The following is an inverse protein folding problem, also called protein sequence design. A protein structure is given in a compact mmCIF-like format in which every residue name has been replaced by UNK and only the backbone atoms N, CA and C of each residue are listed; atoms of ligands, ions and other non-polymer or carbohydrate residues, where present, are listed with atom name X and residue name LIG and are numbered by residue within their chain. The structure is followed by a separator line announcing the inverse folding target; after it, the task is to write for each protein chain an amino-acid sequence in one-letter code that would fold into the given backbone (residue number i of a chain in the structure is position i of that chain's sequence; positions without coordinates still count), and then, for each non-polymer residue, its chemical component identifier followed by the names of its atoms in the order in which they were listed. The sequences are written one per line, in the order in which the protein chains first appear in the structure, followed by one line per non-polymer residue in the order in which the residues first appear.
data_IF_527482873573
#
_entry.id   IF_527482873573
#
_cell.length_a   1.000
_cell.length_b   1.000
_cell.length_c   1.000
_cell.angle_alpha   90.00
_cell.angle_beta   90.00
_cell.angle_gamma   90.00
#
_symmetry.space_group_name_H-M   'P 1'
#
loop_
_entity.id
_entity.type
_entity.pdbx_description
1 polymer ?
#
# COMPACT_ATOMS: atom_id res chain seq x y z
N UNK A 1 -11.39 0.03 15.34
CA UNK A 1 -12.79 -0.09 14.07
C UNK A 1 -12.12 -0.27 13.37
N UNK A 2 -12.49 -1.74 12.48
CA UNK A 2 -12.66 -2.01 11.47
C UNK A 2 -13.46 -1.28 9.74
N UNK A 3 -12.75 -0.95 9.23
CA UNK A 3 -13.63 0.02 7.91
C UNK A 3 -12.79 -0.77 6.72
N UNK A 4 -13.93 -1.11 5.98
CA UNK A 4 -14.07 -1.99 4.20
C UNK A 4 -13.54 -0.73 3.70
N UNK A 5 -12.56 -1.16 2.54
CA UNK A 5 -11.84 -0.03 1.79
C UNK A 5 -12.27 -0.95 0.13
N UNK A 6 -12.72 -0.47 -0.99
CA UNK A 6 -12.94 -0.47 -2.13
C UNK A 6 -11.50 0.21 -3.09
N UNK A 7 -10.80 -0.63 -3.57
CA UNK A 7 -9.65 -0.09 -4.28
C UNK A 7 -10.52 0.93 -5.80
N UNK A 8 -10.51 1.56 -6.43
CA UNK A 8 -10.80 2.42 -7.05
C UNK A 8 -9.70 2.43 -8.39
N UNK A 9 -8.82 2.87 -7.98
CA UNK A 9 -7.71 3.54 -8.88
C UNK A 9 -6.43 3.27 -8.49
N UNK A 10 -4.99 2.34 -8.79
CA UNK A 10 -3.88 2.93 -8.07
C UNK A 10 -2.64 3.25 -9.48
N UNK A 11 -2.14 4.39 -9.21
CA UNK A 11 -0.66 4.57 -9.86
C UNK A 11 0.39 4.70 -8.37
N UNK A 12 0.68 3.38 -8.78
CA UNK A 12 2.07 2.96 -7.89
C UNK A 12 3.09 2.34 -7.99
N UNK A 13 4.14 3.44 -7.85
CA UNK A 13 5.77 2.62 -8.55
C UNK A 13 6.91 2.56 -7.39
N UNK A 14 7.35 1.59 -6.88
CA UNK A 14 8.56 1.79 -6.44
C UNK A 14 9.88 0.92 -7.40
N UNK A 15 11.18 1.25 -7.29
CA UNK A 15 12.08 0.91 -8.25
C UNK A 15 12.82 -0.39 -7.76
N UNK A 16 12.74 -1.13 -8.08
CA UNK A 16 13.97 -2.02 -7.84
C UNK A 16 14.66 -2.32 -6.84
N UNK A 17 15.85 -1.00 -7.09
CA UNK A 17 16.64 -0.63 -5.86
C UNK A 17 16.44 -0.05 -4.81
N UNK A 18 15.04 0.39 -4.67
CA UNK A 18 14.65 0.70 -3.49
C UNK A 18 13.62 -0.31 -2.54
N UNK A 19 13.40 -1.83 -2.98
CA UNK A 19 12.38 -2.57 -2.63
C UNK A 19 12.98 -3.14 -1.14
N UNK A 20 14.21 -3.17 -1.14
CA UNK A 20 15.09 -3.63 -0.13
C UNK A 20 14.86 -2.49 1.29
N UNK A 21 15.25 -1.25 0.99
CA UNK A 21 14.99 -0.31 1.59
C UNK A 21 13.87 -0.22 2.19
N UNK A 22 12.44 -0.66 1.22
CA UNK A 22 11.13 -0.42 1.59
C UNK A 22 10.89 -1.25 2.49
N UNK A 23 11.33 -2.59 2.54
CA UNK A 23 11.20 -3.77 3.18
C UNK A 23 11.79 -3.35 4.53
N UNK A 24 12.91 -3.19 4.55
CA UNK A 24 13.56 -2.77 6.18
C UNK A 24 13.21 -1.69 6.72
N UNK A 25 11.95 -0.79 5.93
CA UNK A 25 11.21 0.55 7.11
C UNK A 25 10.25 0.05 7.54
N UNK A 26 9.22 -1.21 6.42
CA UNK A 26 8.17 -1.71 7.27
C UNK A 26 8.19 -2.73 8.48
N UNK A 27 9.81 -3.31 8.38
CA UNK A 27 9.94 -4.34 9.25
C UNK A 27 10.41 -2.93 10.53
N UNK A 28 10.58 -2.26 10.65
CA UNK A 28 10.61 -1.71 11.72
C UNK A 28 9.50 -0.89 12.30
N UNK A 29 8.50 -0.79 11.79
CA UNK A 29 6.64 -0.55 12.08
C UNK A 29 5.84 -1.81 12.79
N UNK A 30 6.62 -3.12 12.70
CA UNK A 30 6.15 -4.57 12.79
C UNK A 30 6.30 -4.46 14.59
N UNK A 31 4.98 -4.50 14.89
CA UNK A 31 5.03 -5.19 16.22
C UNK A 31 5.39 -7.13 16.52
N UNK A 32 5.41 -7.45 17.66
CA UNK A 32 6.16 -8.48 17.48
C UNK A 32 4.94 -9.73 17.16
N UNK A 33 3.49 -9.43 16.83
CA UNK A 33 2.57 -10.00 16.03
C UNK A 33 2.44 -9.82 14.02
N UNK A 34 2.50 -8.75 14.22
CA UNK A 34 2.90 -8.45 12.26
C UNK A 34 4.77 -9.39 11.91
N UNK A 35 5.05 -9.51 12.97
CA UNK A 35 6.54 -10.07 12.65
C UNK A 35 6.53 -11.78 12.69
N UNK A 36 5.47 -11.90 13.52
CA UNK A 36 5.15 -13.73 13.36
C UNK A 36 4.25 -13.80 12.33
N UNK A 37 3.19 -12.93 11.67
CA UNK A 37 2.27 -13.74 10.66
C UNK A 37 3.58 -13.48 9.19
N UNK A 38 4.72 -12.25 9.22
CA UNK A 38 5.63 -12.59 7.99
C UNK A 38 6.42 -13.56 8.05
N UNK A 39 7.02 -13.71 9.59
CA UNK A 39 8.05 -14.95 9.42
C UNK A 39 7.15 -16.12 9.05
N UNK A 40 5.73 -16.16 8.95
CA UNK A 40 4.88 -17.55 8.81
C UNK A 40 5.17 -17.81 7.31
N UNK A 41 4.58 -16.75 6.80
CA UNK A 41 4.48 -16.52 5.31
C UNK A 41 5.77 -16.87 4.45
N UNK A 42 6.99 -16.31 5.40
CA UNK A 42 8.49 -16.74 4.52
C UNK A 42 8.83 -17.65 4.80
N UNK A 43 8.75 -18.34 5.96
CA UNK A 43 9.19 -19.95 6.24
C UNK A 43 8.31 -20.67 5.20
N UNK A 44 7.07 -20.32 4.36
CA UNK A 44 6.94 -21.55 3.07
C UNK A 44 7.41 -20.98 1.48
N UNK A 45 7.83 -19.64 1.47
CA UNK A 45 8.26 -19.46 0.18
C UNK A 45 9.90 -19.21 0.26
N UNK A 46 10.69 -19.77 -0.08
CA UNK A 46 12.19 -19.82 -0.06
C UNK A 46 12.65 -18.87 -1.06
N UNK A 47 12.00 -18.29 -2.01
CA UNK A 47 12.35 -17.82 -2.99
C UNK A 47 11.74 -16.47 -3.63
N UNK A 48 10.72 -15.95 -2.53
CA UNK A 48 9.86 -14.92 -2.87
C UNK A 48 10.22 -13.29 -2.57
N UNK A 49 9.79 -12.18 -3.42
CA UNK A 49 10.60 -11.09 -2.56
C UNK A 49 9.59 -10.70 -1.57
N UNK A 50 10.74 -10.52 -0.51
CA UNK A 50 10.29 -10.18 0.89
C UNK A 50 9.12 -9.29 0.94
N UNK A 51 9.79 -7.74 0.04
CA UNK A 51 8.93 -6.29 0.34
C UNK A 51 7.04 -7.48 -0.53
N UNK A 52 6.86 -8.36 -1.14
CA UNK A 52 5.62 -8.23 -1.86
C UNK A 52 5.14 -9.30 -0.60
N UNK A 53 6.07 -10.33 0.22
CA UNK A 53 5.19 -10.84 1.64
C UNK A 53 5.11 -9.67 2.29
N UNK A 54 5.44 -9.19 2.97
CA UNK A 54 5.38 -8.36 3.92
C UNK A 54 4.38 -7.40 3.58
N UNK A 55 4.21 -6.58 2.62
CA UNK A 55 2.97 -6.37 1.83
C UNK A 55 1.45 -6.97 2.07
N UNK A 56 1.94 -7.95 1.80
CA UNK A 56 0.59 -8.92 1.59
C UNK A 56 -0.21 -8.81 2.99
N UNK A 57 0.85 -8.87 4.17
CA UNK A 57 0.51 -9.43 5.32
C UNK A 57 -0.39 -8.15 5.86
N UNK A 58 -0.61 -6.86 5.11
CA UNK A 58 -1.23 -5.79 5.38
C UNK A 58 -2.59 -6.28 4.01
N UNK A 59 -2.64 -6.85 3.70
CA UNK A 59 -4.02 -7.29 2.90
C UNK A 59 -3.46 -6.92 1.68
N UNK A 60 -2.29 -6.16 1.02
CA UNK A 60 -2.22 -5.31 -0.09
C UNK A 60 -1.28 -6.37 -0.98
N UNK A 61 -1.34 -6.84 -2.20
CA UNK A 61 -0.40 -6.96 -3.27
C UNK A 61 0.02 -6.19 -4.15
N UNK A 62 1.47 -6.32 -4.47
CA UNK A 62 1.87 -5.29 -5.52
C UNK A 62 2.02 -6.25 -6.72
N UNK A 63 2.24 -5.12 -7.50
CA UNK A 63 2.09 -5.59 -9.23
C UNK A 63 3.63 -5.33 -9.87
N UNK A 64 4.01 -5.98 -9.81
CA UNK A 64 5.63 -6.04 -10.80
C UNK A 64 5.93 -6.21 -12.61
N UNK A 65 6.81 -5.49 -13.08
CA UNK A 65 7.23 -5.63 -14.17
C UNK A 65 7.87 -6.69 -14.20
N UNK A 66 8.57 -6.87 -15.71
CA UNK A 66 9.64 -7.41 -16.02
C UNK A 66 10.88 -7.41 -15.21
N UNK A 67 11.06 -5.99 -14.89
CA UNK A 67 12.95 -5.74 -13.99
C UNK A 67 12.78 -5.67 -12.65
N UNK A 68 11.49 -6.29 -11.88
CA UNK A 68 11.64 -6.24 -10.88
C UNK A 68 10.70 -5.10 -10.16
N UNK A 69 10.51 -4.05 -11.04
CA UNK A 69 10.05 -3.25 -10.52
C UNK A 69 8.78 -3.45 -9.87
N UNK A 70 7.71 -2.46 -8.95
CA UNK A 70 7.05 -2.38 -8.31
C UNK A 70 6.06 -1.41 -9.35
N UNK A 71 5.02 -1.31 -10.01
CA UNK A 71 4.69 -0.80 -11.12
C UNK A 71 2.43 -0.94 -10.50
N UNK A 72 2.12 -1.58 -9.67
CA UNK A 72 1.07 -0.40 -9.05
C UNK A 72 0.81 -1.57 -7.73
N UNK A 73 -0.09 -1.60 -7.58
CA UNK A 73 -0.57 -2.01 -6.23
C UNK A 73 -2.48 -2.52 -6.25
N UNK A 74 -2.57 -3.53 -5.35
CA UNK A 74 -4.03 -3.94 -5.67
C UNK A 74 -4.61 -4.39 -3.86
N UNK A 75 -5.57 -4.34 -3.22
CA UNK A 75 -6.40 -4.51 -2.06
C UNK A 75 -6.77 -5.53 -2.16
N UNK A 76 -6.21 -7.10 -1.28
CA UNK A 76 -6.53 -7.93 -1.28
C UNK A 76 -7.14 -8.67 0.13
N UNK A 77 -6.86 -7.95 0.88
CA UNK A 77 -7.46 -8.10 2.03
C UNK A 77 -8.92 -8.18 2.78
N UNK A 78 -9.07 -8.74 3.86
CA UNK A 78 -10.73 -8.87 4.21
C UNK A 78 -11.08 -7.83 5.05
N UNK A 79 -9.67 -7.01 5.64
CA UNK A 79 -10.08 -5.76 6.81
C UNK A 79 -8.98 -4.94 6.75
N UNK A 80 -9.29 -3.76 6.83
CA UNK A 80 -8.25 -2.30 6.82
C UNK A 80 -8.15 -2.31 8.15
N UNK A 81 -6.55 -2.07 8.86
CA UNK A 81 -6.24 -1.98 9.53
C UNK A 81 -4.72 -0.82 10.31
N UNK A 82 -3.96 -0.97 9.26
CA UNK A 82 -2.53 -0.26 9.36
C UNK A 82 -2.48 0.43 8.17
N UNK A 83 -3.17 0.71 7.13
CA UNK A 83 -2.66 1.32 6.24
C UNK A 83 -1.72 2.40 5.93
N UNK A 84 -2.39 3.28 7.10
CA UNK A 84 -1.00 4.59 6.84
C UNK A 84 0.17 4.17 7.26
N UNK A 85 0.33 3.58 8.32
CA UNK A 85 1.24 3.08 8.84
C UNK A 85 2.13 2.59 7.98
N UNK A 86 1.19 1.58 7.16
CA UNK A 86 2.12 0.78 6.06
C UNK A 86 2.98 1.92 4.97
N UNK A 87 1.83 2.95 4.53
CA UNK A 87 2.15 3.91 3.32
C UNK A 87 2.90 5.16 4.14
N UNK A 88 2.64 5.62 5.05
CA UNK A 88 3.65 6.33 5.61
C UNK A 88 5.14 5.57 5.62
N UNK A 89 5.46 4.43 5.90
CA UNK A 89 6.59 3.68 6.08
C UNK A 89 7.48 3.19 4.44
N UNK A 90 6.37 2.90 3.49
CA UNK A 90 6.69 3.07 2.07
C UNK A 90 7.21 4.11 0.96
N UNK A 91 6.10 5.56 1.74
CA UNK A 91 6.22 6.86 1.16
C UNK A 91 8.29 7.70 0.93
N UNK A 92 9.14 7.13 1.40
CA UNK A 92 10.66 7.60 1.36
C UNK A 92 10.72 6.63 -0.42
N UNK A 93 10.34 5.58 -0.56
CA UNK A 93 10.47 4.48 -1.49
C UNK A 93 9.46 4.51 -2.63
N UNK A 94 8.54 5.16 -2.82
CA UNK A 94 7.38 5.00 -3.85
C UNK A 94 7.74 6.62 -4.56
N UNK A 95 7.97 6.46 -5.93
CA UNK A 95 7.86 7.69 -6.93
C UNK A 95 6.89 8.41 -6.87
N UNK A 96 7.23 9.95 -6.84
CA UNK A 96 6.46 11.26 -6.50
C UNK A 96 5.56 11.49 -7.45
N UNK A 97 4.10 11.28 -7.05
CA UNK A 97 3.08 11.40 -7.98
C UNK A 97 2.20 10.01 -7.84
N UNK A 98 2.57 9.35 -7.00
CA UNK A 98 1.88 7.81 -6.89
C UNK A 98 0.58 8.34 -6.11
N UNK A 99 -0.15 7.24 -6.22
CA UNK A 99 -1.12 7.62 -5.67
C UNK A 99 -1.93 5.80 -5.40
N UNK A 100 -2.91 6.15 -4.08
CA UNK A 100 -3.97 4.64 -4.32
C UNK A 100 -5.49 5.60 -3.49
N UNK A 101 -6.47 5.45 -4.79
CA UNK A 101 -7.49 5.78 -4.47
C UNK A 101 -8.41 4.84 -4.49
N UNK A 102 -9.22 5.00 -2.85
CA UNK A 102 -10.31 3.67 -2.60
C UNK A 102 -11.66 4.34 -2.55
N UNK A 103 -12.58 3.94 -2.37
CA UNK A 103 -13.74 4.52 -1.27
C UNK A 103 -14.12 3.35 -0.09
N UNK A 104 -14.45 4.49 1.02
CA UNK A 104 -14.51 3.78 2.66
C UNK A 104 -15.63 3.08 2.48
N UNK A 105 -16.33 2.84 3.82
CA UNK A 105 -17.08 2.15 3.86
C UNK A 105 -18.82 2.83 3.82
N UNK A 106 -18.61 4.06 3.97
CA UNK A 106 -19.94 5.04 3.74
C UNK A 106 -19.93 5.56 2.71
N UNK A 107 -19.26 5.27 1.55
CA UNK A 107 -19.01 5.78 0.23
C UNK A 107 -18.10 7.14 0.18
N UNK A 108 -17.07 7.26 1.35
CA UNK A 108 -16.37 7.88 1.39
C UNK A 108 -14.90 7.94 0.31
N UNK A 109 -15.19 8.44 -0.24
CA UNK A 109 -13.79 8.99 -1.44
C UNK A 109 -12.57 9.69 -0.83
N UNK A 110 -11.45 8.74 -0.82
CA UNK A 110 -10.19 9.08 -0.88
C UNK A 110 -9.10 8.47 -0.93
N UNK A 111 -7.88 8.98 -1.09
CA UNK A 111 -6.84 8.79 -1.63
C UNK A 111 -5.33 8.75 -0.65
N UNK A 112 -4.75 8.33 -0.83
CA UNK A 112 -2.63 7.97 -0.58
C UNK A 112 -2.23 8.13 -1.26
N UNK A 113 -1.71 10.05 -1.34
CA UNK A 113 -0.81 10.67 -2.18
C UNK A 113 0.62 10.51 -1.50
N UNK A 114 1.59 10.04 -2.72
CA UNK A 114 2.77 9.80 -2.11
C UNK A 114 3.75 11.33 -3.03
N UNK A 115 4.27 12.11 -2.35
CA UNK A 115 5.25 13.41 -2.48
C UNK A 115 6.14 13.46 -1.77
N UNK A 116 7.43 14.14 -2.16
CA UNK A 116 8.52 14.18 -1.63
C UNK A 116 8.91 13.26 0.01
N UNK A 117 9.57 12.14 -0.48
CA UNK A 117 9.44 11.14 0.44
C UNK A 117 8.13 11.20 1.52
N UNK A 118 7.34 11.81 1.35
CA UNK A 118 5.89 11.58 2.27
C UNK A 118 4.19 11.22 1.97
N UNK A 119 3.72 10.25 2.68
CA UNK A 119 2.06 9.88 1.94
C UNK A 119 1.24 10.99 3.03
N UNK A 120 0.11 11.62 2.28
CA UNK A 120 -1.19 12.53 2.56
C UNK A 120 -2.06 11.64 2.21
N UNK A 121 -3.08 11.36 3.40
CA UNK A 121 -4.77 11.09 2.63
C UNK A 121 -5.35 12.46 2.31
N UNK A 122 -5.97 12.31 1.50
CA UNK A 122 -6.86 13.53 0.80
C UNK A 122 -7.81 12.88 0.27
N UNK A 123 -9.07 13.61 1.38
CA UNK A 123 -10.51 13.40 0.71
C UNK A 123 -10.96 14.02 -0.34
N UNK A 124 -11.69 13.30 -0.82
CA UNK A 124 -12.06 13.70 -2.50
C UNK A 124 -12.88 14.44 -1.77
N UNK A 125 -13.90 15.79 -2.82
CA UNK A 125 -14.77 16.61 -2.78
C UNK A 125 -15.73 16.42 -3.89
N UNK A 126 -16.76 15.99 -3.76
CA UNK A 126 -17.81 15.22 -4.82
C UNK A 126 -19.04 16.01 -5.51
N UNK A 127 -18.89 16.62 -6.39
CA UNK A 127 -19.92 17.80 -6.63
C UNK A 127 -20.29 17.80 -8.35
N UNK A 128 -21.57 17.73 -8.15
CA UNK A 128 -22.72 17.64 -9.59
C UNK A 128 -22.58 19.29 -10.17
N UNK A 129 -22.49 19.37 -11.33
CA UNK A 129 -22.53 20.58 -12.41
C UNK A 129 -24.22 20.39 -12.62
N UNK A 130 -24.68 21.77 -12.52
CA UNK A 130 -26.17 21.89 -13.16
C UNK A 130 -26.13 21.11 -14.47
N UNK A 131 -27.53 20.34 -14.92
CA UNK A 131 -27.78 20.07 -16.34
C UNK A 131 -27.54 21.22 -17.00
N UNK A 132 -27.62 21.64 -18.43
CA UNK A 132 -28.82 22.82 -19.10
C UNK A 132 -29.68 22.21 -19.63
#
# INVERSE_FOLDING_TARGET
MSYCIRLQKADFHIRQEDKQRAHAAIMQIGNSSVQEEIADEIRDHDDVDTLAIVVSAFGWRLVEDTGDNVVGIRYEGEKCWREEELFKALAPYVVDGSYVEVTGEDGDHFRWFFTAGKCYQQQAIISWEDLP
#
